data_IF_478298751188
#
_entry.id   IF_478298751188
#
_cell.length_a   1.000
_cell.length_b   1.000
_cell.length_c   1.000
_cell.angle_alpha   90.00
_cell.angle_beta   90.00
_cell.angle_gamma   90.00
#
_symmetry.space_group_name_H-M   'P 1'
#
loop_
_entity.id
_entity.type
_entity.pdbx_description
1 polymer ?
#
# COMPACT_ATOMS: atom_id res chain seq x y z
N UNK A 1 12.87 -6.77 13.85
CA UNK A 1 12.86 -8.64 14.41
C UNK A 1 13.01 -9.38 13.30
N UNK A 2 13.69 -10.52 14.29
CA UNK A 2 13.97 -11.14 12.73
C UNK A 2 13.09 -12.11 12.69
N UNK A 3 12.31 -12.14 11.48
CA UNK A 3 11.62 -13.00 10.92
C UNK A 3 9.95 -12.20 11.07
N UNK A 4 8.78 -12.77 9.93
CA UNK A 4 7.66 -12.06 10.15
C UNK A 4 6.60 -12.84 11.39
N UNK A 5 5.81 -12.51 12.04
CA UNK A 5 5.80 -12.37 13.36
C UNK A 5 4.30 -13.89 12.74
N UNK A 6 4.38 -15.42 12.86
CA UNK A 6 3.66 -15.92 13.73
C UNK A 6 2.83 -15.84 14.63
N UNK A 7 2.59 -15.44 15.15
CA UNK A 7 1.74 -15.37 16.31
C UNK A 7 0.46 -15.58 16.06
N UNK A 8 -0.38 -16.51 16.32
CA UNK A 8 -1.87 -16.83 15.69
C UNK A 8 -3.16 -15.72 15.96
N UNK A 9 -3.74 -15.54 15.44
CA UNK A 9 -4.52 -14.22 15.52
C UNK A 9 -5.88 -14.95 16.41
N UNK A 10 -6.17 -14.29 17.52
CA UNK A 10 -7.28 -14.31 18.50
C UNK A 10 -8.33 -14.22 17.74
N UNK A 11 -9.68 -15.01 18.18
CA UNK A 11 -11.00 -15.05 17.39
C UNK A 11 -11.38 -13.22 18.27
N UNK A 12 -12.14 -13.09 17.70
CA UNK A 12 -12.41 -11.26 17.71
C UNK A 12 -11.32 -10.40 17.41
N UNK A 13 -10.30 -10.59 16.38
CA UNK A 13 -9.48 -9.67 16.45
C UNK A 13 -9.34 -9.86 14.68
N UNK A 14 -9.10 -8.95 13.93
CA UNK A 14 -8.53 -8.58 12.98
C UNK A 14 -7.54 -8.02 13.15
N UNK A 15 -5.95 -8.78 12.63
CA UNK A 15 -4.41 -8.28 13.19
C UNK A 15 -4.37 -7.55 14.30
N UNK A 16 -4.20 -6.41 14.48
CA UNK A 16 -4.03 -5.60 15.89
C UNK A 16 -5.57 -5.05 16.60
N UNK A 17 -6.30 -5.55 15.71
CA UNK A 17 -7.39 -4.69 15.77
C UNK A 17 -9.00 -5.42 16.61
N UNK A 18 -8.99 -5.37 18.06
CA UNK A 18 -10.42 -5.89 18.55
C UNK A 18 -11.57 -5.57 18.19
N UNK A 19 -12.41 -6.51 17.57
CA UNK A 19 -13.79 -6.27 17.04
C UNK A 19 -14.73 -6.65 18.08
N UNK A 20 -14.27 -8.00 18.69
CA UNK A 20 -15.24 -8.69 19.31
C UNK A 20 -14.52 -8.91 20.63
N UNK A 21 -14.52 -8.02 21.40
CA UNK A 21 -14.06 -8.72 22.95
C UNK A 21 -14.64 -10.16 23.80
N UNK A 22 -15.71 -10.46 23.23
CA UNK A 22 -16.65 -11.57 23.98
C UNK A 22 -16.62 -12.99 23.36
N UNK A 23 -15.81 -12.67 21.80
CA UNK A 23 -15.34 -13.90 21.23
C UNK A 23 -15.12 -15.04 22.17
N UNK A 24 -15.63 -16.18 21.56
CA UNK A 24 -15.12 -17.39 22.16
C UNK A 24 -13.44 -17.65 22.00
N UNK A 25 -12.72 -18.90 22.95
CA UNK A 25 -11.17 -19.09 23.03
C UNK A 25 -11.27 -19.74 22.08
N UNK A 26 -9.76 -19.32 21.15
CA UNK A 26 -9.33 -19.80 20.31
C UNK A 26 -8.89 -18.97 19.24
N UNK A 27 -8.49 -19.34 17.98
CA UNK A 27 -7.77 -18.36 16.96
C UNK A 27 -8.13 -18.52 15.63
N UNK A 28 -8.24 -17.22 14.88
CA UNK A 28 -8.89 -17.41 13.62
C UNK A 28 -7.91 -18.43 12.75
N UNK A 29 -9.39 -19.05 11.89
CA UNK A 29 -9.04 -20.47 11.08
C UNK A 29 -7.78 -20.15 9.84
N UNK A 30 -6.88 -20.80 9.65
CA UNK A 30 -6.49 -20.41 8.50
C UNK A 30 -7.07 -20.62 7.11
N UNK A 31 -6.51 -19.65 6.07
CA UNK A 31 -6.75 -19.68 4.89
C UNK A 31 -6.00 -19.96 3.97
N UNK A 32 -6.08 -19.83 2.87
CA UNK A 32 -5.40 -19.88 1.43
C UNK A 32 -5.07 -18.85 1.31
N UNK A 33 -4.19 -18.42 -0.36
CA UNK A 33 -4.37 -17.48 -0.83
C UNK A 33 -5.26 -17.34 -1.61
N UNK A 34 -5.84 -18.66 -2.54
CA UNK A 34 -6.98 -18.80 -3.36
C UNK A 34 -8.39 -18.38 -2.79
N UNK A 35 -8.52 -18.65 -1.26
CA UNK A 35 -9.81 -18.49 -0.61
C UNK A 35 -9.76 -17.02 -0.60
N UNK A 36 -8.59 -15.97 0.25
CA UNK A 36 -8.25 -15.04 0.11
C UNK A 36 -8.63 -14.38 -1.40
N UNK A 37 -8.22 -14.77 -2.09
CA UNK A 37 -8.54 -14.01 -3.45
C UNK A 37 -10.41 -13.97 -3.96
N UNK A 38 -10.74 -15.62 -3.68
CA UNK A 38 -11.90 -15.38 -3.60
C UNK A 38 -12.88 -14.35 -2.85
N UNK A 39 -12.90 -14.44 -1.40
CA UNK A 39 -13.31 -13.64 -0.74
C UNK A 39 -13.06 -11.75 -1.05
N UNK A 40 -12.14 -11.25 -1.65
CA UNK A 40 -11.55 -10.02 -2.25
C UNK A 40 -13.10 -10.09 -3.36
N UNK A 41 -12.83 -11.21 -4.66
CA UNK A 41 -13.97 -10.83 -5.70
C UNK A 41 -15.48 -10.84 -5.30
N UNK A 42 -15.46 -11.43 -4.12
CA UNK A 42 -17.00 -11.25 -3.40
C UNK A 42 -17.22 -9.90 -2.69
N UNK A 43 -16.66 -9.74 -2.20
CA UNK A 43 -16.88 -8.28 -1.73
C UNK A 43 -16.71 -7.13 -2.82
N UNK A 44 -16.16 -7.45 -3.68
CA UNK A 44 -15.87 -6.14 -4.53
C UNK A 44 -16.67 -6.34 -5.64
N UNK A 45 -17.31 -7.46 -6.43
CA UNK A 45 -19.09 -7.86 -6.67
C UNK A 45 -20.22 -7.07 -6.20
N UNK A 46 -20.09 -7.10 -4.11
CA UNK A 46 -20.93 -6.44 -3.40
C UNK A 46 -20.81 -4.86 -4.10
N UNK A 47 -19.40 -4.23 -3.65
CA UNK A 47 -18.95 -2.83 -3.52
C UNK A 47 -18.99 -2.16 -4.86
N UNK A 48 -18.59 -2.59 -5.52
CA UNK A 48 -18.05 -1.81 -6.40
C UNK A 48 -19.67 -1.25 -7.63
N UNK A 49 -20.60 -1.92 -7.57
CA UNK A 49 -22.19 -1.19 -8.40
C UNK A 49 -22.44 -0.28 -7.71
N UNK A 50 -21.79 -0.16 -6.34
CA UNK A 50 -22.48 1.27 -5.02
C UNK A 50 -21.49 2.07 -5.59
N UNK A 51 -19.92 1.93 -5.35
CA UNK A 51 -18.95 3.17 -5.43
C UNK A 51 -18.99 3.60 -7.16
N UNK A 52 -19.65 3.12 -8.23
CA UNK A 52 -20.01 3.71 -9.34
C UNK A 52 -20.98 4.35 -9.17
N UNK A 53 -22.15 3.69 -8.91
CA UNK A 53 -23.32 4.80 -8.92
C UNK A 53 -23.04 6.03 -7.71
N UNK A 54 -22.53 5.83 -6.75
CA UNK A 54 -22.07 7.24 -5.84
C UNK A 54 -20.61 8.48 -6.75
N UNK A 55 -20.16 7.63 -7.64
CA UNK A 55 -19.02 8.15 -8.54
C UNK A 55 -17.60 8.28 -7.46
N UNK A 56 -17.62 7.14 -6.27
CA UNK A 56 -16.56 6.96 -5.76
C UNK A 56 -15.79 5.40 -6.17
N UNK A 57 -14.06 6.32 -6.55
CA UNK A 57 -13.28 5.29 -6.34
C UNK A 57 -12.87 4.44 -5.41
N UNK A 58 -12.70 3.49 -4.96
CA UNK A 58 -11.95 2.36 -4.15
C UNK A 58 -11.05 2.27 -3.98
N UNK A 59 -9.95 2.23 -3.58
CA UNK A 59 -8.47 2.61 -3.58
C UNK A 59 -7.87 1.08 -2.73
N UNK A 60 -7.60 0.54 -3.03
CA UNK A 60 -6.31 -0.66 -2.51
C UNK A 60 -5.46 -0.69 -2.71
N UNK A 61 -4.84 -0.30 -1.13
CA UNK A 61 -3.90 0.12 -0.58
C UNK A 61 -2.87 -1.72 -0.35
N UNK A 62 -1.44 -1.48 -0.87
CA UNK A 62 -1.07 -3.30 -0.65
C UNK A 62 -0.49 -3.62 0.65
N UNK A 63 0.17 -4.85 0.74
CA UNK A 63 0.17 -5.52 2.16
C UNK A 63 1.11 -4.97 2.84
N UNK A 64 1.74 -4.33 3.94
CA UNK A 64 2.59 -3.66 4.40
C UNK A 64 2.28 -4.53 6.30
N UNK A 65 3.75 -4.96 6.58
CA UNK A 65 4.55 -5.90 5.08
C UNK A 65 4.26 -6.51 4.63
N UNK A 66 4.57 -6.29 2.80
CA UNK A 66 4.61 -6.82 1.68
C UNK A 66 5.22 -8.61 2.07
N UNK A 67 4.88 -9.49 2.79
CA UNK A 67 4.55 -10.85 3.27
C UNK A 67 3.96 -11.83 2.79
N UNK A 68 4.26 -13.17 2.21
CA UNK A 68 3.11 -14.25 1.78
C UNK A 68 2.19 -14.53 3.04
N UNK A 69 2.94 -15.06 4.28
CA UNK A 69 1.78 -14.84 5.33
C UNK A 69 2.48 -13.87 6.27
N UNK A 70 1.31 -13.32 7.32
CA UNK A 70 1.99 -12.97 8.50
C UNK A 70 0.80 -13.63 9.47
N UNK A 71 1.40 -13.90 10.68
CA UNK A 71 0.59 -14.90 11.42
C UNK A 71 -0.23 -15.91 11.41
N UNK A 72 0.35 -16.34 10.77
CA UNK A 72 -0.71 -17.95 9.40
C UNK A 72 -1.61 -17.44 8.74
N UNK A 73 -2.06 -16.42 8.45
CA UNK A 73 -2.95 -15.75 7.90
C UNK A 73 -2.30 -15.03 6.46
N UNK A 74 -2.60 -15.60 5.08
CA UNK A 74 -2.48 -14.95 3.73
C UNK A 74 -2.24 -13.65 3.25
N UNK A 75 -0.93 -12.60 2.89
CA UNK A 75 -1.69 -11.70 2.37
C UNK A 75 -2.17 -11.82 1.48
N UNK A 76 -2.62 -10.16 0.49
CA UNK A 76 -3.40 -10.23 -0.57
C UNK A 76 -2.30 -9.51 -1.69
N UNK A 77 -1.64 -8.74 -1.79
CA UNK A 77 -0.77 -7.62 -1.97
C UNK A 77 0.38 -7.94 -1.80
N UNK A 78 1.03 -9.04 -1.75
CA UNK A 78 2.48 -9.01 -1.15
C UNK A 78 3.47 -8.63 -2.31
N UNK A 79 3.21 -8.82 -3.64
CA UNK A 79 4.60 -8.50 -4.54
C UNK A 79 3.49 -7.87 -5.48
N UNK A 80 4.04 -6.88 -6.85
CA UNK A 80 4.07 -5.92 -7.52
C UNK A 80 2.92 -6.21 -8.43
N UNK A 81 3.14 -7.40 -9.21
CA UNK A 81 1.68 -7.91 -9.78
C UNK A 81 1.05 -8.54 -9.41
N UNK A 82 0.63 -8.42 -8.41
CA UNK A 82 -0.18 -8.73 -7.94
C UNK A 82 -1.66 -7.69 -7.91
N UNK A 83 -1.11 -6.85 -8.11
CA UNK A 83 -1.92 -5.35 -8.55
C UNK A 83 -2.65 -5.43 -9.75
N UNK A 84 -2.02 -6.08 -10.53
CA UNK A 84 -2.80 -6.45 -12.04
C UNK A 84 -3.86 -7.45 -11.54
N UNK A 85 -3.51 -8.72 -10.57
CA UNK A 85 -4.70 -9.77 -10.48
C UNK A 85 -5.44 -8.64 -10.12
N UNK A 86 -5.49 -7.83 -9.06
CA UNK A 86 -6.58 -7.09 -8.08
C UNK A 86 -7.45 -6.43 -9.07
N UNK A 87 -6.72 -5.71 -10.18
CA UNK A 87 -7.26 -4.95 -10.98
C UNK A 87 -8.24 -6.04 -12.32
N UNK A 88 -8.04 -7.13 -12.76
CA UNK A 88 -8.33 -8.06 -13.07
C UNK A 88 -9.40 -8.43 -12.99
N UNK A 89 -9.78 -8.51 -11.33
CA UNK A 89 -10.88 -9.27 -10.84
C UNK A 89 -12.19 -8.54 -11.33
N UNK A 90 -12.46 -6.85 -11.41
CA UNK A 90 -13.11 -6.33 -11.93
C UNK A 90 -13.37 -5.13 -12.60
N UNK A 91 -12.55 -5.11 -13.66
CA UNK A 91 -12.19 -3.98 -14.95
C UNK A 91 -12.90 -2.81 -14.19
N UNK A 92 -12.99 -1.84 -13.65
CA UNK A 92 -13.96 -0.70 -13.36
C UNK A 92 -12.59 0.46 -12.74
N UNK A 93 -13.24 2.08 -13.25
CA UNK A 93 -12.66 3.10 -12.81
C UNK A 93 -12.81 2.99 -11.23
N UNK A 94 -13.36 2.36 -10.63
CA UNK A 94 -13.43 2.29 -9.28
C UNK A 94 -13.07 1.16 -8.50
N UNK A 95 -12.13 0.16 -9.46
CA UNK A 95 -11.17 -0.46 -9.05
C UNK A 95 -10.41 0.10 -9.23
N UNK A 96 -9.78 0.94 -7.97
CA UNK A 96 -8.26 1.66 -8.47
C UNK A 96 -7.36 1.10 -7.57
N UNK A 97 -6.26 1.68 -7.48
CA UNK A 97 -5.27 1.42 -6.18
C UNK A 97 -5.18 2.51 -5.34
N UNK A 98 -4.73 2.43 -4.26
CA UNK A 98 -3.61 2.95 -3.29
C UNK A 98 -2.55 2.64 -3.84
N UNK A 99 -1.65 3.53 -4.26
CA UNK A 99 -0.20 3.20 -4.54
C UNK A 99 0.66 3.58 -3.55
N UNK A 100 0.69 2.60 -2.43
CA UNK A 100 2.00 3.05 -1.68
C UNK A 100 3.80 2.88 -2.23
N UNK A 101 4.03 3.92 -2.23
CA UNK A 101 5.21 3.49 -2.90
C UNK A 101 6.37 2.80 -1.88
N UNK A 102 6.23 3.22 -0.92
CA UNK A 102 7.54 2.59 0.34
C UNK A 102 7.03 0.63 0.44
N UNK A 103 5.74 0.46 0.63
CA UNK A 103 5.07 -0.53 0.57
C UNK A 103 5.55 -1.52 -0.35
N UNK A 104 5.42 -0.87 -2.13
CA UNK A 104 5.59 -1.70 -3.05
C UNK A 104 6.86 -1.75 -3.51
N UNK A 105 7.63 -0.63 -2.52
CA UNK A 105 9.40 -0.84 -3.14
C UNK A 105 10.12 -2.01 -1.70
N UNK A 106 9.59 -2.36 -0.98
CA UNK A 106 9.52 -3.66 0.35
C UNK A 106 9.40 -4.97 -0.24
N UNK A 107 8.81 -4.91 -1.42
CA UNK A 107 8.77 -6.03 -2.33
C UNK A 107 9.64 -6.88 -2.85
N UNK A 108 10.16 -8.32 -3.08
CA UNK A 108 11.28 -8.99 -3.44
C UNK A 108 10.82 -8.86 -4.54
N UNK A 109 10.26 -8.69 -5.48
CA UNK A 109 10.08 -9.09 -7.15
C UNK A 109 9.29 -7.58 -7.11
N UNK A 110 9.65 -7.62 -8.78
CA UNK A 110 9.34 -6.34 -9.72
C UNK A 110 9.97 -5.02 -9.73
N UNK A 111 9.24 -3.94 -10.64
CA UNK A 111 10.54 -2.92 -10.78
C UNK A 111 9.43 -1.54 -10.38
N UNK A 112 9.89 -0.83 -9.31
CA UNK A 112 8.68 -0.05 -8.68
C UNK A 112 8.76 0.99 -9.74
N UNK A 113 9.83 1.63 -10.79
CA UNK A 113 9.38 2.57 -11.82
C UNK A 113 8.34 2.09 -13.12
N UNK A 114 9.05 0.36 -13.42
CA UNK A 114 8.20 -0.10 -14.42
C UNK A 114 6.22 -0.25 -13.77
N UNK A 115 6.44 -0.86 -12.97
CA UNK A 115 4.98 -0.79 -12.41
C UNK A 115 4.01 0.72 -11.82
N UNK A 116 4.90 1.33 -11.63
CA UNK A 116 4.78 2.93 -11.27
C UNK A 116 4.22 3.45 -13.30
N UNK A 117 4.72 3.23 -14.03
CA UNK A 117 4.64 3.59 -15.37
C UNK A 117 3.27 2.82 -15.66
N UNK A 118 3.43 1.45 -15.94
CA UNK A 118 2.50 0.47 -16.38
C UNK A 118 1.26 1.32 -15.31
N UNK A 119 0.82 1.25 -14.14
CA UNK A 119 -0.51 1.76 -13.49
C UNK A 119 -0.90 3.24 -13.94
N UNK A 120 0.20 4.22 -13.70
CA UNK A 120 0.23 5.25 -14.07
C UNK A 120 -0.99 5.92 -15.79
N UNK A 121 -0.17 4.92 -16.40
CA UNK A 121 -0.87 4.81 -17.85
C UNK A 121 -2.05 4.69 -17.76
N UNK A 122 -2.17 2.96 -17.22
CA UNK A 122 -3.55 2.52 -17.53
C UNK A 122 -4.70 3.53 -16.87
N UNK A 123 -3.93 4.38 -16.24
CA UNK A 123 -5.24 5.27 -14.95
C UNK A 123 -5.88 4.34 -13.54
N UNK A 124 -5.15 3.75 -13.32
CA UNK A 124 -5.30 2.40 -12.42
C UNK A 124 -4.76 3.20 -11.08
N UNK A 125 -4.31 4.26 -10.79
CA UNK A 125 -4.02 4.77 -9.60
C UNK A 125 -4.68 5.86 -9.07
N UNK A 126 -5.43 5.93 -8.07
CA UNK A 126 -6.33 6.59 -7.55
C UNK A 126 -5.59 7.66 -6.62
N UNK A 127 -4.36 6.92 -5.54
CA UNK A 127 -4.22 7.80 -4.42
C UNK A 127 -2.76 7.30 -4.25
N UNK A 128 -1.78 8.14 -3.69
CA UNK A 128 -0.29 7.70 -3.79
C UNK A 128 -0.06 7.90 -2.05
N UNK A 129 0.83 7.11 -1.32
CA UNK A 129 1.67 7.26 -0.56
C UNK A 129 3.06 7.59 -0.64
N UNK A 130 3.41 8.56 -0.79
CA UNK A 130 4.79 8.81 -1.21
C UNK A 130 6.19 9.02 -0.17
N UNK A 131 6.26 7.91 0.66
CA UNK A 131 7.54 7.84 1.08
C UNK A 131 8.47 6.90 0.89
N UNK A 132 9.27 6.71 1.38
CA UNK A 132 10.76 6.34 1.37
C UNK A 132 11.18 4.91 2.27
N UNK A 133 11.69 4.13 1.46
CA UNK A 133 12.08 2.76 2.48
C UNK A 133 13.64 2.32 2.33
N UNK A 134 14.48 2.02 2.90
CA UNK A 134 15.75 1.43 2.49
C UNK A 134 15.65 -0.50 2.99
N UNK A 135 15.57 -1.35 1.92
CA UNK A 135 15.66 -3.04 2.15
C UNK A 135 14.85 -3.65 1.32
N UNK A 136 14.39 -4.73 2.01
CA UNK A 136 13.29 -5.26 1.23
C UNK A 136 12.54 -6.57 2.47
N UNK A 137 11.74 -6.73 2.44
CA UNK A 137 11.15 -7.69 3.21
C UNK A 137 12.02 -9.34 3.44
N UNK A 138 12.20 -9.63 4.74
CA UNK A 138 11.97 -9.28 6.36
C UNK A 138 12.64 -8.33 6.49
N UNK A 139 13.65 -7.29 6.29
CA UNK A 139 14.66 -6.43 6.60
C UNK A 139 14.39 -5.33 5.98
N UNK A 140 13.84 -4.16 6.55
CA UNK A 140 13.43 -3.03 5.60
C UNK A 140 13.17 -1.86 7.13
N UNK A 141 13.71 -0.66 6.26
CA UNK A 141 13.41 0.77 7.46
C UNK A 141 12.78 1.82 6.95
N UNK A 142 12.09 2.80 7.45
CA UNK A 142 11.36 3.35 6.66
C UNK A 142 12.63 4.93 7.09
N UNK A 143 12.60 5.40 6.19
CA UNK A 143 13.60 6.41 5.64
C UNK A 143 13.31 8.04 5.66
N UNK A 144 13.92 8.81 5.33
CA UNK A 144 13.35 10.45 4.83
C UNK A 144 13.27 9.80 3.38
N UNK A 145 11.87 10.63 2.78
CA UNK A 145 11.69 10.96 1.18
C UNK A 145 12.84 10.74 0.38
N UNK A 146 13.88 11.68 0.64
CA UNK A 146 15.34 11.50 -0.09
C UNK A 146 16.27 10.60 0.11
N UNK A 147 16.62 9.68 1.53
CA UNK A 147 17.30 8.41 1.83
C UNK A 147 17.11 7.45 1.63
N UNK A 148 16.25 6.84 1.24
CA UNK A 148 15.54 5.14 0.80
C UNK A 148 16.10 5.03 -0.24
N UNK A 149 15.51 3.59 -1.20
CA UNK A 149 16.38 3.39 -1.96
C UNK A 149 15.65 3.42 -3.56
N UNK A 150 14.34 4.52 -2.81
CA UNK A 150 13.62 4.79 -4.25
C UNK A 150 14.31 6.11 -4.70
N UNK A 151 14.39 7.04 -6.03
CA UNK A 151 14.16 7.82 -6.60
C UNK A 151 13.24 8.56 -6.92
N UNK A 152 12.49 9.29 -5.89
CA UNK A 152 10.93 9.85 -5.71
C UNK A 152 11.06 10.90 -6.92
N UNK A 153 12.19 11.67 -7.79
CA UNK A 153 12.29 12.48 -8.75
C UNK A 153 11.63 11.51 -9.69
N UNK A 154 12.21 10.60 -10.08
CA UNK A 154 11.92 9.38 -11.28
C UNK A 154 10.60 9.24 -10.88
N UNK A 155 10.02 8.99 -10.04
CA UNK A 155 8.55 8.49 -9.98
C UNK A 155 8.00 9.23 -10.26
N UNK A 156 7.88 10.84 -9.85
CA UNK A 156 7.18 12.23 -10.35
C UNK A 156 7.33 12.08 -11.63
N UNK A 157 8.85 12.22 -12.08
CA UNK A 157 8.73 12.20 -13.93
C UNK A 157 7.98 11.00 -14.46
N UNK A 158 7.77 9.76 -14.24
CA UNK A 158 6.72 8.81 -14.59
C UNK A 158 5.22 9.45 -14.74
N UNK A 159 4.70 9.97 -13.41
CA UNK A 159 3.83 10.45 -13.39
C UNK A 159 3.29 11.65 -14.28
N UNK A 160 4.66 12.35 -14.59
CA UNK A 160 3.69 13.73 -15.31
C UNK A 160 3.82 13.27 -16.67
N UNK A 161 4.37 12.31 -17.03
CA UNK A 161 4.32 11.63 -18.68
C UNK A 161 3.44 10.71 -18.73
N UNK A 162 2.41 9.79 -17.96
CA UNK A 162 1.52 9.28 -17.89
C UNK A 162 0.32 10.45 -17.34
N UNK A 163 0.13 12.06 -17.41
CA UNK A 163 -0.35 12.86 -16.85
C UNK A 163 -1.31 12.30 -15.58
N UNK A 164 -0.74 11.81 -14.57
CA UNK A 164 -1.64 11.70 -13.62
C UNK A 164 -2.42 12.81 -12.67
N UNK A 165 -3.32 12.80 -12.24
CA UNK A 165 -3.91 13.83 -11.51
C UNK A 165 -4.68 13.88 -10.51
N UNK A 166 -4.26 12.53 -9.74
CA UNK A 166 -4.80 12.36 -8.14
C UNK A 166 -4.08 12.71 -7.29
N UNK A 167 -4.33 12.06 -6.32
CA UNK A 167 -3.94 12.89 -4.71
C UNK A 167 -2.30 11.92 -5.04
N UNK A 168 -1.37 12.79 -3.92
CA UNK A 168 -0.28 12.34 -3.75
C UNK A 168 -0.41 12.49 -1.86
N UNK A 169 0.53 11.69 -0.85
CA UNK A 169 0.72 12.48 0.34
C UNK A 169 2.16 11.65 0.84
N UNK A 170 2.80 12.83 2.11
CA UNK A 170 3.98 12.26 2.33
C UNK A 170 3.81 10.71 3.26
N UNK A 171 2.90 9.71 3.52
CA UNK A 171 2.30 9.29 4.82
C UNK A 171 3.18 8.71 5.59
N UNK A 172 4.58 8.44 5.66
CA UNK A 172 5.67 8.00 7.47
C UNK A 172 6.59 9.06 6.88
N UNK A 173 6.90 9.53 7.82
CA UNK A 173 8.42 10.34 8.12
C UNK A 173 9.23 10.08 8.98
N UNK A 174 10.34 9.98 9.71
CA UNK A 174 11.32 9.47 10.50
C UNK A 174 10.79 10.49 11.64
N UNK A 175 10.79 10.09 13.04
CA UNK A 175 10.62 11.33 14.26
C UNK A 175 11.90 12.02 14.37
N UNK A 176 11.63 14.02 14.10
CA UNK A 176 13.03 14.41 14.40
C UNK A 176 13.27 14.68 16.06
N UNK A 177 14.71 15.27 15.94
CA UNK A 177 14.92 15.14 17.84
C UNK A 177 14.83 16.83 17.57
N UNK A 178 13.13 17.33 17.45
CA UNK A 178 12.82 18.61 17.74
C UNK A 178 11.50 18.65 18.85
N UNK A 179 10.96 19.25 19.09
CA UNK A 179 10.12 20.09 20.41
C UNK A 179 8.83 19.15 19.36
N UNK A 180 8.59 19.24 18.01
CA UNK A 180 7.90 18.62 17.02
C UNK A 180 7.90 17.56 15.94
N UNK A 181 8.77 16.80 16.87
CA UNK A 181 9.06 15.99 15.89
C UNK A 181 8.27 15.30 14.66
N UNK A 182 7.24 14.85 14.78
CA UNK A 182 5.87 14.39 13.91
C UNK A 182 5.48 15.51 12.89
N UNK A 183 5.21 16.73 13.46
CA UNK A 183 5.30 17.90 12.42
C UNK A 183 6.34 18.21 11.62
N UNK A 184 7.15 18.40 12.04
CA UNK A 184 8.78 18.51 11.45
C UNK A 184 9.15 17.55 10.18
N UNK A 185 9.02 16.19 10.51
CA UNK A 185 9.12 15.17 9.44
C UNK A 185 8.06 15.70 8.10
N UNK A 186 6.85 15.76 8.57
CA UNK A 186 5.56 15.61 7.92
C UNK A 186 6.21 17.09 6.82
N UNK A 187 6.56 18.05 7.33
CA UNK A 187 6.45 19.56 6.55
C UNK A 187 7.88 19.68 5.78
N UNK A 188 9.10 18.81 6.55
CA UNK A 188 10.08 18.38 5.23
C UNK A 188 9.21 17.25 4.18
N UNK A 189 8.75 16.19 4.34
CA UNK A 189 8.43 15.73 3.10
C UNK A 189 7.47 16.15 1.90
N UNK A 190 6.43 17.10 2.45
CA UNK A 190 5.69 18.05 1.84
C UNK A 190 6.14 19.27 1.51
N UNK A 191 7.53 19.57 2.32
CA UNK A 191 8.06 20.72 1.24
C UNK A 191 9.37 20.40 -0.49
N UNK A 192 9.61 18.88 -0.11
CA UNK A 192 9.67 18.09 -0.66
C UNK A 192 8.96 18.01 -2.03
N UNK A 193 7.79 17.22 -1.76
CA UNK A 193 7.18 16.70 -2.75
C UNK A 193 6.74 17.87 -3.72
N UNK A 194 6.32 19.24 -2.91
CA UNK A 194 6.27 20.95 -3.50
C UNK A 194 7.25 21.38 -4.69
N UNK A 195 8.31 20.68 -3.86
CA UNK A 195 9.69 21.44 -4.86
C UNK A 195 9.54 20.02 -6.64
N UNK A 196 9.43 18.87 -6.01
CA UNK A 196 9.47 18.05 -7.14
C UNK A 196 8.05 18.31 -8.03
N UNK A 197 7.05 18.78 -7.52
CA UNK A 197 5.56 19.34 -8.54
C UNK A 197 6.21 20.62 -9.45
N UNK A 198 6.71 21.34 -8.69
CA UNK A 198 6.97 22.83 -9.18
C UNK A 198 8.27 22.54 -9.94
N UNK A 199 8.91 21.91 -10.06
CA UNK A 199 10.15 21.93 -11.28
C UNK A 199 10.20 20.36 -12.08
N UNK A 200 8.82 19.97 -12.39
CA UNK A 200 8.87 18.26 -13.58
C UNK A 200 7.49 19.28 -13.61
#
# INVERSE_FOLDING_TARGET
MDGVDDTPIPNGMVWNMVYDPDAPQGTVEEIDHETLWQRLSYFLDAVLPVAEEAGVRLAAHPDDPPAPFVRGTPRLVYQQAMYQRLINIHPSSSNALEFCLGSLSEMTEGDIYETTRHHAENGNIAYIHFRNVRGKVPNYSETFVDEGDIDMARIVRILNEASFSGVMIPDHTPLMACDAPWHSGMAYAMGYMRALQKNM
#
